data_IF_149562489972
#
_entry.id   IF_149562489972
#
_cell.length_a   1.000
_cell.length_b   1.000
_cell.length_c   1.000
_cell.angle_alpha   90.00
_cell.angle_beta   90.00
_cell.angle_gamma   90.00
#
_symmetry.space_group_name_H-M   'P 1'
#
loop_
_entity.id
_entity.type
_entity.pdbx_description
1 polymer ?
#
# COMPACT_ATOMS: atom_id res chain seq x y z
N UNK A 1 16.85 19.44 1.97
CA UNK A 1 15.55 19.35 3.15
C UNK A 1 14.35 19.40 2.56
N UNK A 2 13.87 20.81 1.54
CA UNK A 2 13.13 21.21 0.88
C UNK A 2 12.27 20.17 -0.30
N UNK A 3 13.29 19.93 -0.85
CA UNK A 3 13.09 19.01 -1.95
C UNK A 3 12.83 17.45 -1.37
N UNK A 4 13.13 17.00 -0.81
CA UNK A 4 12.52 15.77 0.08
C UNK A 4 11.14 15.77 0.83
N UNK A 5 10.84 17.22 1.40
CA UNK A 5 9.54 17.16 1.95
C UNK A 5 8.46 17.36 0.52
N UNK A 6 8.68 18.35 -0.66
CA UNK A 6 8.60 18.22 -1.50
C UNK A 6 7.52 16.53 -1.99
N UNK A 7 8.79 16.11 -2.81
CA UNK A 7 7.98 14.35 -2.61
C UNK A 7 7.53 13.77 -1.59
N UNK A 8 7.64 14.13 -0.58
CA UNK A 8 6.54 12.70 0.29
C UNK A 8 5.74 13.71 0.72
N UNK A 9 5.38 14.90 0.28
CA UNK A 9 3.66 15.43 0.35
C UNK A 9 2.89 15.04 -0.81
N UNK A 10 3.91 15.02 -1.71
CA UNK A 10 3.42 14.48 -3.33
C UNK A 10 3.06 12.77 -3.48
N UNK A 11 4.15 11.87 -3.18
CA UNK A 11 3.43 10.63 -2.73
C UNK A 11 2.41 10.63 -1.82
N UNK A 12 2.29 11.24 -0.90
CA UNK A 12 1.36 11.14 0.37
C UNK A 12 -0.11 11.63 -0.58
N UNK A 13 0.01 12.55 -0.93
CA UNK A 13 -1.27 13.36 -2.15
C UNK A 13 -1.55 12.22 -2.92
N UNK A 14 -0.73 11.66 -3.88
CA UNK A 14 -0.75 10.51 -5.13
C UNK A 14 -1.69 9.66 -4.55
N UNK A 15 -1.01 8.76 -3.04
CA UNK A 15 -1.75 8.04 -2.46
C UNK A 15 -3.21 7.65 -2.02
N UNK A 16 -3.67 9.31 -1.50
CA UNK A 16 -4.95 9.49 -1.27
C UNK A 16 -5.72 9.92 -2.39
N UNK A 17 -5.51 10.30 -3.91
CA UNK A 17 -5.89 10.57 -4.75
C UNK A 17 -6.09 8.69 -5.57
N UNK A 18 -5.25 8.32 -5.40
CA UNK A 18 -5.32 6.65 -5.84
C UNK A 18 -6.49 5.48 -5.39
N UNK A 19 -6.61 6.17 -3.67
CA UNK A 19 -7.28 5.41 -2.71
C UNK A 19 -8.56 6.18 -3.02
N UNK A 20 -8.83 6.88 -3.38
CA UNK A 20 -10.34 7.98 -4.00
C UNK A 20 -10.16 7.21 -5.60
N UNK A 21 -9.69 7.34 -6.29
CA UNK A 21 -10.26 7.11 -7.13
C UNK A 21 -10.80 5.32 -7.27
N UNK A 22 -9.87 4.41 -6.64
CA UNK A 22 -10.15 3.03 -6.54
C UNK A 22 -11.55 2.90 -5.74
N UNK A 23 -11.40 3.44 -4.42
CA UNK A 23 -12.98 3.41 -3.75
C UNK A 23 -14.24 3.53 -4.95
N UNK A 24 -14.01 4.96 -5.30
CA UNK A 24 -14.79 5.69 -6.90
C UNK A 24 -14.85 4.54 -7.99
N UNK A 25 -14.27 3.27 -8.21
CA UNK A 25 -14.28 2.50 -9.74
C UNK A 25 -14.84 1.09 -8.56
N UNK A 26 -14.63 1.14 -7.28
CA UNK A 26 -15.63 0.00 -6.41
C UNK A 26 -17.19 0.16 -6.17
N UNK A 27 -17.29 1.62 -6.95
CA UNK A 27 -18.92 2.33 -7.12
C UNK A 27 -19.20 2.90 -5.54
N UNK A 28 -18.48 3.18 -4.91
CA UNK A 28 -18.51 4.10 -3.22
C UNK A 28 -18.67 5.36 -3.81
N UNK A 29 -19.73 6.46 -3.77
CA UNK A 29 -20.37 8.11 -4.18
C UNK A 29 -18.86 8.28 -2.93
N UNK A 30 -18.14 8.32 -2.40
CA UNK A 30 -17.24 8.75 -1.57
C UNK A 30 -16.57 10.43 -1.65
N UNK A 31 -17.07 11.33 -0.88
CA UNK A 31 -16.44 12.47 -1.11
C UNK A 31 -14.72 12.56 -0.57
N UNK A 32 -13.57 13.30 -1.06
CA UNK A 32 -12.41 13.24 -0.73
C UNK A 32 -12.02 13.07 0.59
N UNK A 33 -12.84 14.05 1.02
CA UNK A 33 -12.56 14.25 2.80
C UNK A 33 -12.87 13.06 3.34
N UNK A 34 -14.11 12.19 3.30
CA UNK A 34 -13.41 10.91 4.07
C UNK A 34 -12.59 9.65 3.49
N UNK A 35 -12.17 9.91 2.13
CA UNK A 35 -10.97 8.94 1.79
C UNK A 35 -9.59 9.47 2.51
N UNK A 36 -9.15 10.94 2.36
CA UNK A 36 -8.42 11.27 3.34
C UNK A 36 -8.38 11.32 4.62
N UNK A 37 -9.23 11.72 5.43
CA UNK A 37 -9.69 10.62 6.84
C UNK A 37 -8.96 9.61 7.17
N UNK A 38 -9.73 8.82 6.43
CA UNK A 38 -9.28 7.24 6.46
C UNK A 38 -7.90 7.40 6.15
N UNK A 39 -7.43 7.40 5.40
CA UNK A 39 -5.87 6.71 4.88
C UNK A 39 -5.15 8.00 5.96
N UNK A 40 -5.13 9.21 6.62
CA UNK A 40 -4.18 9.40 7.24
C UNK A 40 -4.39 9.12 8.62
N UNK A 41 -5.69 8.44 9.07
CA UNK A 41 -5.46 8.06 10.46
C UNK A 41 -5.23 6.30 10.06
N UNK A 42 -5.15 5.54 9.07
CA UNK A 42 -4.79 4.39 8.90
C UNK A 42 -3.17 4.38 9.11
N UNK A 43 -2.46 5.40 8.16
CA UNK A 43 -1.14 5.59 8.01
C UNK A 43 -0.74 5.99 9.48
N UNK A 44 -1.12 6.77 10.28
CA UNK A 44 -1.04 6.68 11.58
C UNK A 44 -0.61 5.73 12.57
N UNK A 45 -1.93 4.95 12.39
CA UNK A 45 -2.08 3.66 13.09
C UNK A 45 -1.09 2.54 12.27
N UNK A 46 -0.85 2.59 11.13
CA UNK A 46 0.05 1.85 10.71
C UNK A 46 1.43 2.00 10.69
N UNK A 47 2.21 3.26 11.40
CA UNK A 47 3.05 3.96 11.70
C UNK A 47 3.61 3.60 13.20
N UNK A 48 2.14 3.38 13.63
CA UNK A 48 2.64 3.10 15.35
C UNK A 48 2.41 1.57 15.31
N UNK A 49 2.44 1.06 14.45
CA UNK A 49 1.86 -0.88 14.57
C UNK A 49 3.47 -1.13 14.59
N UNK A 50 3.84 -2.12 15.57
CA UNK A 50 4.95 -3.02 15.39
C UNK A 50 4.87 -3.80 14.31
N UNK A 51 4.03 -3.81 13.32
CA UNK A 51 4.00 -4.76 12.08
C UNK A 51 4.95 -4.46 11.33
N UNK A 52 5.94 -4.63 10.61
CA UNK A 52 6.60 -4.51 9.40
C UNK A 52 5.49 -4.26 8.15
N UNK A 53 5.57 -3.32 7.46
CA UNK A 53 4.72 -2.77 6.54
C UNK A 53 3.33 -2.53 6.86
N UNK A 54 3.30 -2.57 8.22
CA UNK A 54 1.62 -2.15 8.77
C UNK A 54 0.57 -3.25 7.97
N UNK A 55 0.97 -4.22 7.87
CA UNK A 55 0.07 -5.30 6.93
C UNK A 55 -0.78 -5.85 8.40
N UNK A 56 -2.42 -5.23 8.08
CA UNK A 56 -3.81 -5.83 8.70
C UNK A 56 -3.82 -5.12 9.43
N UNK A 57 -2.54 -3.98 10.03
CA UNK A 57 -3.48 -2.69 10.84
C UNK A 57 -3.96 -2.03 9.96
N UNK A 58 -3.26 -1.23 9.34
CA UNK A 58 -3.55 -0.83 8.13
C UNK A 58 -4.94 -0.55 7.06
N UNK A 59 -5.42 -2.30 7.46
CA UNK A 59 -6.41 -2.47 6.36
C UNK A 59 -7.50 -2.15 7.29
N UNK A 60 -7.22 -3.38 8.47
CA UNK A 60 -8.39 -3.17 9.45
C UNK A 60 -8.54 -1.73 9.80
N UNK A 61 -7.70 -0.72 10.07
CA UNK A 61 -8.30 0.74 10.27
C UNK A 61 -8.59 1.22 9.13
N UNK A 62 -8.04 1.19 7.75
CA UNK A 62 -9.25 2.15 6.77
C UNK A 62 -10.70 1.21 6.57
N UNK A 63 -10.76 0.07 6.64
CA UNK A 63 -11.52 -0.56 5.96
C UNK A 63 -12.86 -0.08 7.25
N UNK A 64 -12.56 -0.08 8.74
CA UNK A 64 -13.38 0.74 9.85
C UNK A 64 -13.85 1.83 9.77
N UNK A 65 -12.52 2.60 9.27
CA UNK A 65 -13.25 4.03 9.18
C UNK A 65 -14.12 4.39 7.93
N UNK A 66 -13.63 3.50 7.03
CA UNK A 66 -14.84 3.64 5.76
C UNK A 66 -16.07 3.20 6.00
N UNK A 67 -16.21 2.08 6.34
CA UNK A 67 -17.49 1.49 7.48
C UNK A 67 -18.18 2.19 7.84
N UNK A 68 -17.17 2.95 9.03
CA UNK A 68 -17.61 3.90 10.26
C UNK A 68 -18.36 5.39 9.14
N UNK A 69 -17.87 5.38 7.66
CA UNK A 69 -18.18 6.43 7.07
C UNK A 69 -19.09 6.23 6.06
N UNK A 70 -20.05 5.14 6.26
CA UNK A 70 -20.91 4.17 5.52
C UNK A 70 -20.89 4.24 4.69
N UNK A 71 -19.66 3.28 4.30
CA UNK A 71 -19.63 2.52 3.14
C UNK A 71 -19.95 1.44 3.43
N UNK A 72 -20.14 -0.01 2.42
CA UNK A 72 -20.36 -1.80 2.25
C UNK A 72 -19.12 -1.99 2.98
N UNK A 73 -19.14 -2.79 4.18
CA UNK A 73 -17.65 -3.24 4.06
C UNK A 73 -16.90 -4.44 2.77
N UNK A 74 -17.77 -4.82 2.26
CA UNK A 74 -17.16 -5.46 0.77
C UNK A 74 -16.75 -4.49 0.27
N UNK A 75 -17.45 -3.33 -0.31
CA UNK A 75 -16.49 -2.06 -0.91
C UNK A 75 -15.27 -1.44 -0.15
N UNK A 76 -15.28 -1.43 1.15
CA UNK A 76 -14.58 -0.72 1.90
C UNK A 76 -13.00 -1.95 1.75
N UNK A 77 -13.20 -3.29 1.52
CA UNK A 77 -12.57 -4.11 1.59
C UNK A 77 -11.45 -4.48 0.35
N UNK A 78 -12.44 -4.20 -0.93
CA UNK A 78 -12.28 -4.38 -2.44
C UNK A 78 -11.38 -3.41 -2.73
N UNK A 79 -11.76 -1.92 -2.36
CA UNK A 79 -11.03 -0.91 -2.37
C UNK A 79 -9.98 -0.45 -1.90
N UNK A 80 -9.66 -1.55 -0.30
CA UNK A 80 -8.28 -1.13 0.19
C UNK A 80 -7.12 -2.09 -0.20
N UNK A 81 -7.80 -3.23 -0.78
CA UNK A 81 -7.13 -4.21 -1.26
C UNK A 81 -6.76 -4.12 -2.61
N UNK A 82 -7.09 -3.43 -3.52
CA UNK A 82 -6.87 -2.95 -4.68
C UNK A 82 -5.55 -1.88 -4.75
N UNK A 83 -6.04 -0.43 -3.76
CA UNK A 83 -5.18 0.12 -3.16
C UNK A 83 -3.43 -0.92 -2.80
N UNK A 84 -3.96 -1.28 -1.93
CA UNK A 84 -2.84 -2.54 -1.43
C UNK A 84 -1.72 -3.30 -2.36
N UNK A 85 -2.66 -3.75 -3.62
CA UNK A 85 -1.92 -4.12 -4.60
C UNK A 85 -1.49 -3.11 -5.44
N UNK A 86 -1.77 -1.98 -5.30
CA UNK A 86 -0.48 -0.90 -6.24
C UNK A 86 0.45 -0.29 -5.20
N UNK A 87 0.70 -0.28 -4.52
CA UNK A 87 1.43 0.45 -3.63
C UNK A 87 2.50 -1.12 -2.72
N UNK A 88 2.05 -1.98 -2.42
CA UNK A 88 3.04 -2.48 -2.82
C UNK A 88 3.53 -4.01 -3.66
N UNK A 89 2.41 -4.28 -4.45
CA UNK A 89 2.69 -5.16 -5.23
C UNK A 89 3.83 -4.96 -6.78
N UNK A 90 3.61 -3.40 -7.20
CA UNK A 90 3.95 -2.40 -7.91
C UNK A 90 5.38 -2.25 -7.82
N UNK A 91 5.77 -1.94 -5.85
CA UNK A 91 7.42 -1.59 -5.77
C UNK A 91 7.79 -2.95 -5.89
N UNK A 92 7.34 -3.77 -5.83
CA UNK A 92 7.67 -5.33 -5.41
C UNK A 92 8.37 -6.37 -6.61
N UNK A 93 7.52 -6.04 -8.09
CA UNK A 93 8.15 -6.22 -9.32
C UNK A 93 9.02 -6.30 -9.59
N UNK A 94 9.32 -4.47 -9.39
CA UNK A 94 10.79 -4.22 -10.17
C UNK A 94 12.04 -4.90 -9.42
N UNK A 95 11.94 -4.80 -8.32
CA UNK A 95 12.48 -5.54 -6.92
C UNK A 95 12.74 -7.23 -7.39
N UNK A 96 12.02 -7.57 -7.18
CA UNK A 96 12.47 -9.16 -7.75
C UNK A 96 12.55 -9.66 -9.05
N UNK A 97 12.32 -8.57 -10.33
CA UNK A 97 12.94 -8.56 -11.68
C UNK A 97 14.77 -7.98 -11.69
N UNK A 98 14.89 -7.29 -10.87
CA UNK A 98 15.96 -6.82 -10.53
C UNK A 98 16.75 -8.49 -9.68
N UNK A 99 16.40 -8.74 -8.79
CA UNK A 99 16.89 -9.72 -8.08
C UNK A 99 17.05 -11.12 -8.96
N UNK A 100 16.36 -11.29 -9.79
CA UNK A 100 16.24 -12.54 -10.62
C UNK A 100 17.54 -11.80 -11.92
N UNK A 101 18.23 -10.92 -11.94
CA UNK A 101 19.40 -10.39 -12.73
C UNK A 101 20.62 -10.47 -12.39
N UNK A 102 20.73 -10.34 -10.76
CA UNK A 102 21.76 -10.06 -10.25
C UNK A 102 21.88 -11.54 -9.32
N UNK A 103 20.87 -12.72 -9.52
CA UNK A 103 21.66 -14.10 -9.50
C UNK A 103 21.89 -14.77 -10.22
N UNK A 104 23.11 -14.43 -10.60
CA UNK A 104 24.61 -15.67 -11.48
C UNK A 104 24.46 -16.73 -10.68
N UNK A 105 23.94 -17.83 -11.19
CA UNK A 105 23.61 -19.30 -10.90
C UNK A 105 24.89 -19.59 -10.17
N UNK A 106 24.08 -20.34 -8.62
CA UNK A 106 25.18 -20.77 -7.49
C UNK A 106 25.77 -22.53 -8.46
N UNK A 107 25.98 -22.62 -9.34
CA UNK A 107 26.41 -23.73 -9.91
C UNK A 107 27.20 -24.19 -10.29
N UNK A 108 28.61 -24.07 -9.28
CA UNK A 108 29.81 -24.37 -9.74
C UNK A 108 30.62 -24.24 -8.48
N UNK A 109 30.15 -25.12 -6.99
CA UNK A 109 31.14 -25.69 -6.25
C UNK A 109 30.45 -26.31 -4.90
N UNK A 110 29.85 -27.16 -5.40
CA UNK A 110 29.30 -28.62 -4.78
C UNK A 110 29.75 -29.35 -5.22
N UNK A 111 30.92 -29.73 -6.41
CA UNK A 111 31.33 -30.45 -7.10
C UNK A 111 32.43 -30.86 -7.43
N UNK A 112 33.20 -30.45 -5.99
CA UNK A 112 34.63 -29.97 -6.16
C UNK A 112 35.23 -29.57 -4.70
N UNK A 113 34.68 -31.26 -3.90
CA UNK A 113 35.50 -31.22 -2.67
C UNK A 113 35.31 -32.57 -2.11
N UNK A 114 35.69 -33.76 -2.93
CA UNK A 114 36.03 -35.29 -2.36
C UNK A 114 37.13 -35.11 -1.39
#
# INVERSE_FOLDING_TARGET
MLKTLALLVSIFLLDVATLWAVAHSVGMELAPAPAFISFVLASVVATLSPVPLGLGTFEGTCIGLLHVMGSSIESSLAATLIFRGFTLWLPMLPGLWLMRRELPGRNARSAGRE
#
